data_IF_834488564842
#
_entry.id   IF_834488564842
#
_cell.length_a   1.000
_cell.length_b   1.000
_cell.length_c   1.000
_cell.angle_alpha   90.00
_cell.angle_beta   90.00
_cell.angle_gamma   90.00
#
_symmetry.space_group_name_H-M   'P 1'
#
loop_
_entity.id
_entity.type
_entity.pdbx_description
1 polymer ?
#
# COMPACT_ATOMS: atom_id res chain seq x y z
N UNK A 1 -2.48 15.71 12.27
CA UNK A 1 -1.74 14.20 11.35
C UNK A 1 -0.57 14.40 12.99
N UNK A 2 0.52 15.59 12.69
CA UNK A 2 2.15 15.78 13.53
C UNK A 2 1.65 15.45 14.96
N UNK A 3 0.73 16.12 15.29
CA UNK A 3 0.04 15.98 16.21
C UNK A 3 -0.48 14.81 17.13
N UNK A 4 -0.91 14.20 16.13
CA UNK A 4 -1.77 13.04 16.12
C UNK A 4 -0.99 11.72 16.58
N UNK A 5 0.97 11.98 15.99
CA UNK A 5 1.75 10.85 16.18
C UNK A 5 2.24 11.72 17.34
N UNK A 6 2.20 12.61 17.97
CA UNK A 6 2.77 12.88 18.90
C UNK A 6 1.97 12.53 20.42
N UNK A 7 0.55 12.39 20.17
CA UNK A 7 -0.30 12.19 20.90
C UNK A 7 -0.51 10.34 21.28
N UNK A 8 -0.25 9.84 20.25
CA UNK A 8 -0.05 8.24 20.00
C UNK A 8 1.27 7.87 20.92
N UNK A 9 2.09 8.74 20.16
CA UNK A 9 3.37 8.43 21.12
C UNK A 9 3.65 8.28 22.46
N UNK A 10 2.84 9.79 23.00
CA UNK A 10 2.50 9.61 24.73
C UNK A 10 1.58 8.61 25.46
N UNK A 11 0.92 7.91 24.48
CA UNK A 11 -0.05 7.11 25.51
C UNK A 11 0.66 5.90 24.79
N UNK A 12 1.51 5.41 24.37
CA UNK A 12 2.48 4.42 24.30
C UNK A 12 3.09 4.20 25.12
N UNK A 13 3.94 5.39 25.60
CA UNK A 13 4.90 5.79 26.74
C UNK A 13 4.55 5.07 28.10
N UNK A 14 3.17 5.66 28.12
CA UNK A 14 2.78 5.16 29.47
C UNK A 14 1.64 3.99 29.21
N UNK A 15 2.33 2.96 28.79
CA UNK A 15 2.13 1.04 29.13
C UNK A 15 3.32 1.01 29.93
N UNK A 16 2.69 0.37 31.03
CA UNK A 16 3.61 0.04 32.00
C UNK A 16 4.12 -1.48 31.34
N UNK A 17 5.34 -1.46 32.11
CA UNK A 17 6.16 -3.04 31.64
C UNK A 17 5.67 -4.05 31.80
N UNK A 18 4.53 -4.31 33.09
CA UNK A 18 4.05 -5.46 33.11
C UNK A 18 2.51 -5.59 32.29
N UNK A 19 2.50 -4.76 31.34
CA UNK A 19 1.25 -4.84 30.81
C UNK A 19 1.85 -5.75 29.47
N UNK A 20 0.88 -6.61 28.60
CA UNK A 20 1.21 -7.96 28.01
C UNK A 20 1.42 -6.72 26.29
N UNK A 21 1.00 -5.55 26.12
CA UNK A 21 1.46 -4.71 25.30
C UNK A 21 2.47 -4.28 25.08
N UNK A 22 3.35 -3.77 25.74
CA UNK A 22 4.65 -3.45 26.67
C UNK A 22 5.59 -3.09 25.28
N UNK A 23 5.88 -4.34 24.64
CA UNK A 23 7.22 -4.73 23.86
C UNK A 23 6.25 -4.12 22.43
N UNK A 24 4.79 -4.51 22.13
CA UNK A 24 4.06 -3.83 20.95
C UNK A 24 3.86 -2.31 21.15
N UNK A 25 3.99 -1.75 22.21
CA UNK A 25 3.97 -0.28 22.60
C UNK A 25 5.65 0.42 22.42
N UNK A 26 6.46 -0.44 22.88
CA UNK A 26 7.58 -0.15 22.63
C UNK A 26 8.13 0.08 21.10
N UNK A 27 8.04 -1.10 20.23
CA UNK A 27 7.87 -1.19 18.72
C UNK A 27 7.52 -0.46 17.79
N UNK A 28 6.34 0.47 18.47
CA UNK A 28 5.17 1.00 17.83
C UNK A 28 5.68 2.88 17.61
N UNK A 29 6.36 3.27 19.28
CA UNK A 29 6.92 4.33 19.65
C UNK A 29 8.40 4.37 18.60
N UNK A 30 9.01 3.53 18.80
CA UNK A 30 10.04 3.83 17.47
C UNK A 30 10.19 3.93 16.03
N UNK A 31 8.91 2.95 15.95
CA UNK A 31 8.52 3.22 14.00
C UNK A 31 7.64 4.70 14.26
N UNK A 32 7.01 5.51 15.29
CA UNK A 32 6.24 6.66 14.82
C UNK A 32 7.11 8.10 15.39
N UNK A 33 8.73 7.71 15.90
CA UNK A 33 9.78 8.77 15.85
C UNK A 33 9.88 8.71 14.60
N UNK A 34 10.10 7.74 14.12
CA UNK A 34 11.16 7.69 12.43
C UNK A 34 9.96 8.25 11.38
N UNK A 35 8.60 8.06 11.92
CA UNK A 35 7.23 8.96 10.93
C UNK A 35 7.68 10.38 11.06
N UNK A 36 7.52 10.95 12.34
CA UNK A 36 7.82 11.87 12.71
C UNK A 36 8.80 13.03 12.09
N UNK A 37 9.94 12.03 12.03
CA UNK A 37 11.48 12.35 11.67
C UNK A 37 10.70 12.91 10.06
N UNK A 38 10.60 12.08 9.00
CA UNK A 38 10.25 11.77 8.24
C UNK A 38 9.36 12.46 7.54
N UNK A 39 8.08 13.01 8.18
CA UNK A 39 7.08 14.04 7.94
C UNK A 39 7.25 15.15 8.23
N UNK A 40 8.19 15.78 9.12
CA UNK A 40 9.38 16.54 9.27
C UNK A 40 9.51 17.19 7.86
N UNK A 41 10.62 16.40 7.62
CA UNK A 41 11.79 16.12 6.02
C UNK A 41 10.79 16.46 4.84
N UNK A 42 9.62 16.05 4.88
CA UNK A 42 8.75 16.08 3.77
C UNK A 42 7.61 17.35 3.46
N UNK A 43 7.27 17.38 4.39
CA UNK A 43 6.55 18.85 4.41
C UNK A 43 6.16 19.41 3.70
N UNK A 44 5.59 19.17 2.34
CA UNK A 44 5.36 20.74 1.67
C UNK A 44 3.62 20.27 1.94
N UNK A 45 3.09 21.49 1.88
CA UNK A 45 1.62 21.15 2.75
C UNK A 45 1.02 21.22 1.19
N UNK A 46 -0.29 20.01 1.47
CA UNK A 46 -1.15 19.94 0.32
C UNK A 46 -2.38 19.72 1.69
N UNK A 47 -3.62 19.98 0.84
CA UNK A 47 -5.10 20.04 2.27
C UNK A 47 -5.44 19.01 2.07
N UNK A 48 -6.14 18.38 3.15
CA UNK A 48 -6.95 17.40 3.80
C UNK A 48 -7.79 16.90 3.33
N UNK A 49 -8.77 16.31 2.68
CA UNK A 49 -9.99 15.90 2.56
C UNK A 49 -10.14 14.32 3.05
N UNK A 50 -11.44 14.28 4.06
CA UNK A 50 -11.77 13.18 4.66
C UNK A 50 -12.10 12.70 3.70
N UNK A 51 -11.33 11.63 3.20
CA UNK A 51 -12.42 10.23 2.19
C UNK A 51 -12.63 9.15 3.44
N UNK A 52 -13.35 8.68 3.76
CA UNK A 52 -13.98 7.23 4.24
C UNK A 52 -12.74 6.10 3.68
N UNK A 53 -11.79 5.82 4.53
CA UNK A 53 -11.11 5.08 3.87
C UNK A 53 -12.00 3.34 4.53
N UNK A 54 -11.94 2.40 3.63
CA UNK A 54 -12.44 0.50 3.71
C UNK A 54 -10.89 0.33 4.65
N UNK A 55 -11.53 -0.35 5.36
CA UNK A 55 -10.96 -1.25 6.45
C UNK A 55 -9.41 -1.38 5.87
N UNK A 56 -8.68 -1.16 6.59
CA UNK A 56 -6.99 -1.09 6.15
C UNK A 56 -7.12 -2.80 5.29
N UNK A 57 -7.14 -3.84 5.62
CA UNK A 57 -7.32 -5.44 5.20
C UNK A 57 -7.60 -5.57 4.29
N UNK A 58 -8.97 -4.51 3.40
CA UNK A 58 -9.51 -4.81 2.44
C UNK A 58 -8.59 -4.65 0.75
N UNK A 59 -7.69 -3.38 0.79
CA UNK A 59 -6.81 -2.53 -0.15
C UNK A 59 -5.99 -3.83 -0.34
N UNK A 60 -5.15 -4.81 0.61
CA UNK A 60 -4.32 -5.52 0.39
C UNK A 60 -5.00 -7.00 -0.52
N UNK A 61 -6.13 -7.58 0.27
CA UNK A 61 -6.35 -8.59 -0.32
C UNK A 61 -6.99 -7.91 -1.91
N UNK A 62 -7.80 -6.76 -2.12
CA UNK A 62 -8.36 -6.41 -3.56
C UNK A 62 -6.90 -6.59 -4.53
N UNK A 63 -6.22 -5.90 -4.14
CA UNK A 63 -4.51 -5.76 -4.53
C UNK A 63 -4.15 -6.93 -5.35
N UNK A 64 -4.31 -8.54 -4.56
CA UNK A 64 -3.90 -9.76 -4.90
C UNK A 64 -4.83 -10.10 -5.76
N UNK A 65 -6.10 -10.01 -5.26
CA UNK A 65 -6.85 -10.73 -6.25
C UNK A 65 -7.05 -9.85 -7.68
N UNK A 66 -6.81 -8.70 -8.26
CA UNK A 66 -6.77 -8.12 -8.79
C UNK A 66 -5.46 -8.59 -9.67
N UNK A 67 -4.59 -8.59 -9.22
CA UNK A 67 -2.74 -9.42 -10.12
C UNK A 67 -2.91 -10.61 -9.79
N UNK A 68 -3.68 -11.72 -9.26
CA UNK A 68 -3.77 -13.25 -9.46
C UNK A 68 -4.89 -13.15 -11.26
N UNK A 69 -6.05 -12.34 -10.92
CA UNK A 69 -6.90 -12.15 -12.41
C UNK A 69 -5.48 -11.63 -13.82
N UNK A 70 -4.98 -10.57 -13.60
CA UNK A 70 -4.06 -10.12 -14.21
C UNK A 70 -3.12 -11.09 -14.92
N UNK A 71 -2.31 -11.77 -13.86
CA UNK A 71 -1.86 -13.08 -14.31
C UNK A 71 -2.18 -14.44 -15.16
N UNK A 72 -3.29 -14.46 -14.45
CA UNK A 72 -4.35 -15.49 -15.49
C UNK A 72 -4.22 -15.20 -16.97
N UNK A 73 -4.89 -13.62 -16.72
CA UNK A 73 -5.51 -13.25 -18.15
C UNK A 73 -4.01 -13.21 -19.25
N UNK A 74 -2.78 -12.34 -18.53
CA UNK A 74 -1.59 -12.46 -19.26
C UNK A 74 -1.58 -14.22 -19.87
N UNK A 75 -1.41 -15.07 -19.25
CA UNK A 75 -1.00 -16.70 -20.06
C UNK A 75 -2.47 -17.00 -21.68
N UNK A 76 -3.31 -15.88 -21.51
CA UNK A 76 -4.01 -16.29 -22.65
C UNK A 76 -4.77 -15.46 -23.60
N UNK A 77 -4.53 -14.11 -23.10
CA UNK A 77 -4.58 -12.62 -23.99
C UNK A 77 -3.57 -12.93 -25.48
N UNK A 78 -4.37 -12.67 -26.15
CA UNK A 78 -3.78 -12.29 -27.74
C UNK A 78 -4.51 -11.17 -28.59
N UNK A 79 -5.41 -10.73 -28.31
CA UNK A 79 -5.86 -9.39 -29.04
C UNK A 79 -4.95 -8.22 -27.95
N UNK A 80 -5.07 -7.21 -28.77
CA UNK A 80 -4.81 -5.67 -27.87
C UNK A 80 -5.83 -5.36 -27.11
N UNK A 81 -7.14 -5.70 -27.25
CA UNK A 81 -8.23 -4.59 -26.27
C UNK A 81 -7.76 -6.37 -24.90
N UNK A 82 -7.68 -7.30 -25.18
CA UNK A 82 -7.35 -8.38 -23.76
C UNK A 82 -5.97 -8.02 -23.10
N UNK A 83 -4.82 -7.56 -23.90
CA UNK A 83 -3.83 -6.80 -22.81
C UNK A 83 -3.77 -5.83 -22.26
N UNK A 84 -5.06 -4.50 -23.32
CA UNK A 84 -5.09 -3.27 -22.44
C UNK A 84 -6.24 -3.65 -20.97
N UNK A 85 -7.32 -4.90 -21.29
CA UNK A 85 -7.43 -5.32 -20.22
C UNK A 85 -6.62 -5.83 -19.13
N UNK A 86 -5.51 -6.67 -19.55
CA UNK A 86 -4.40 -6.79 -18.28
C UNK A 86 -3.84 -5.70 -17.64
N UNK A 87 -3.35 -4.67 -18.53
CA UNK A 87 -2.70 -3.83 -17.99
C UNK A 87 -3.67 -2.96 -16.93
N UNK A 88 -4.71 -2.78 -16.99
CA UNK A 88 -5.69 -2.29 -16.47
C UNK A 88 -5.96 -2.99 -15.02
N UNK A 89 -5.82 -4.41 -15.26
CA UNK A 89 -6.11 -5.04 -13.59
C UNK A 89 -4.63 -5.11 -13.32
N UNK A 90 -3.19 -4.78 -13.44
CA UNK A 90 -2.45 -4.35 -13.20
C UNK A 90 -2.33 -3.17 -12.77
N UNK A 91 -2.78 -2.26 -12.86
CA UNK A 91 -2.81 -0.77 -12.24
C UNK A 91 -3.67 -0.69 -11.36
N UNK A 92 -4.99 -1.40 -11.18
CA UNK A 92 -6.20 -1.38 -9.99
C UNK A 92 -4.89 -1.56 -9.02
N UNK A 93 -4.34 -3.08 -9.54
CA UNK A 93 -3.51 -3.80 -8.23
C UNK A 93 -2.71 -3.21 -7.76
N UNK A 94 -2.22 -1.65 -7.99
CA UNK A 94 -0.77 -0.98 -7.81
C UNK A 94 -1.31 -0.08 -7.18
N UNK A 95 -2.93 0.14 -7.68
CA UNK A 95 -3.41 0.97 -6.71
C UNK A 95 -4.22 1.14 -5.15
N UNK A 96 -4.41 -0.47 -5.31
CA UNK A 96 -4.97 -1.16 -4.32
C UNK A 96 -3.41 -1.54 -3.32
N UNK A 97 -2.60 -1.79 -3.90
CA UNK A 97 -1.31 -1.94 -2.68
C UNK A 97 -0.76 -0.57 -2.61
N UNK A 98 -1.18 0.34 -3.13
CA UNK A 98 -0.91 1.78 -2.47
C UNK A 98 -1.41 2.53 -1.70
N UNK A 99 -2.95 2.06 -1.62
CA UNK A 99 -3.74 2.41 -0.71
C UNK A 99 -4.13 1.91 0.28
N UNK A 100 -2.80 0.43 0.90
CA UNK A 100 -2.66 -0.05 1.73
C UNK A 100 -2.26 0.79 3.16
N UNK A 101 -2.61 1.17 4.66
CA UNK A 101 -2.47 1.93 5.20
C UNK A 101 -0.72 1.75 5.85
N UNK A 102 -0.02 2.64 6.03
CA UNK A 102 1.55 2.22 6.43
C UNK A 102 0.90 1.89 7.99
N UNK A 103 -0.39 2.01 8.40
CA UNK A 103 -0.23 1.55 9.77
C UNK A 103 -0.32 -0.28 9.48
N UNK A 104 -0.68 -0.20 8.40
CA UNK A 104 -1.32 -2.48 7.98
C UNK A 104 0.10 -3.18 8.61
N UNK A 105 -0.44 -4.21 9.04
CA UNK A 105 1.18 -5.23 8.81
C UNK A 105 1.26 -5.77 7.23
N UNK A 106 0.38 -5.42 6.53
CA UNK A 106 0.92 -5.87 5.41
C UNK A 106 1.30 -4.53 4.23
N UNK A 107 1.64 -3.79 5.10
CA UNK A 107 2.25 -2.42 3.99
C UNK A 107 3.39 -2.67 3.61
N UNK A 108 4.62 -3.61 4.03
CA UNK A 108 5.41 -3.57 3.69
C UNK A 108 6.05 -4.17 2.46
N UNK A 109 5.21 -5.42 2.64
CA UNK A 109 4.58 -6.54 1.36
C UNK A 109 3.67 -6.02 0.42
N UNK A 110 2.88 -5.11 0.61
CA UNK A 110 2.25 -4.20 -0.15
C UNK A 110 3.26 -3.40 -1.44
N UNK A 111 4.22 -2.37 0.04
CA UNK A 111 4.78 -1.34 -1.34
C UNK A 111 5.76 -2.29 -2.03
N UNK A 112 6.45 -3.70 -1.65
CA UNK A 112 7.55 -4.78 -2.23
C UNK A 112 6.54 -4.67 -3.94
N UNK A 113 5.08 -5.46 -3.43
CA UNK A 113 4.48 -5.69 -4.81
C UNK A 113 3.90 -4.58 -5.75
N UNK A 114 4.33 -3.33 -5.41
CA UNK A 114 4.26 -2.21 -6.53
C UNK A 114 5.08 -2.20 -7.39
N UNK A 115 6.26 -2.75 -6.54
CA UNK A 115 7.33 -2.65 -7.50
C UNK A 115 7.58 -3.69 -8.69
N UNK A 116 6.74 -5.12 -8.15
CA UNK A 116 6.89 -6.09 -8.98
C UNK A 116 5.84 -5.94 -9.68
N UNK A 117 4.90 -5.50 -9.43
CA UNK A 117 3.36 -5.23 -10.47
C UNK A 117 3.88 -4.10 -11.50
N UNK A 118 4.67 -3.17 -10.99
CA UNK A 118 4.97 -2.11 -12.32
C UNK A 118 5.69 -2.56 -13.72
N UNK A 119 6.32 -3.82 -12.97
CA UNK A 119 7.34 -4.31 -14.40
C UNK A 119 6.03 -5.60 -15.03
N UNK A 120 5.39 -5.82 -14.24
CA UNK A 120 4.21 -6.58 -14.95
C UNK A 120 2.95 -6.11 -16.16
N UNK A 121 2.77 -4.79 -15.12
CA UNK A 121 1.95 -3.83 -16.09
C UNK A 121 2.97 -3.11 -17.29
N UNK A 122 4.22 -2.66 -17.00
CA UNK A 122 4.82 -2.68 -18.50
C UNK A 122 5.01 -3.89 -19.42
N UNK A 123 5.26 -4.77 -19.16
CA UNK A 123 5.11 -5.78 -20.01
C UNK A 123 4.06 -5.70 -20.42
N UNK A 124 2.65 -6.12 -20.03
CA UNK A 124 0.92 -6.03 -20.48
C UNK A 124 1.01 -4.48 -21.68
N UNK A 125 1.65 -3.46 -20.99
CA UNK A 125 1.44 -2.14 -22.13
C UNK A 125 2.18 -2.84 -22.94
N UNK A 126 3.08 -3.33 -22.94
CA UNK A 126 4.46 -3.76 -24.47
C UNK A 126 3.76 -4.90 -24.91
N UNK A 127 2.99 -5.93 -24.49
CA UNK A 127 2.36 -6.76 -25.54
C UNK A 127 0.94 -6.21 -26.16
N UNK A 128 0.40 -4.84 -25.30
CA UNK A 128 -0.96 -4.37 -25.99
C UNK A 128 -0.06 -3.90 -27.55
N UNK A 129 0.87 -2.82 -27.20
CA UNK A 129 1.21 -2.38 -28.38
C UNK A 129 1.58 -3.37 -29.49
N UNK A 130 1.87 -4.65 -29.25
CA UNK A 130 2.52 -5.41 -30.45
C UNK A 130 1.43 -6.13 -30.79
N UNK A 131 0.74 -6.45 -30.06
CA UNK A 131 -0.74 -7.12 -30.41
C UNK A 131 -1.81 -6.49 -31.99
N UNK A 132 -1.86 -7.00 -32.58
CA UNK A 132 -2.78 -6.94 -33.76
C UNK A 132 -4.45 -6.28 -33.38
#
# INVERSE_FOLDING_TARGET
VADEWKNAIASMQSVPDSDENYTIAQEKIKQYQRNLEYSQKNANPQPKTPSVKKPPEIYFQQGLNEANTAAFLTQTSKSKDEWEFVATQWEKAIENMKAVSASDINYGKAQQRVIQYQKNLDYARLAASRAK
#
